data_IF_254796369955
#
_entry.id   IF_254796369955
#
_cell.length_a   1.000
_cell.length_b   1.000
_cell.length_c   1.000
_cell.angle_alpha   90.00
_cell.angle_beta   90.00
_cell.angle_gamma   90.00
#
_symmetry.space_group_name_H-M   'P 1'
#
loop_
_entity.id
_entity.type
_entity.pdbx_description
1 polymer ?
#
# COMPACT_ATOMS: atom_id res chain seq x y z
N UNK A 1 70.51 16.51 -55.92
CA UNK A 1 70.87 17.58 -55.10
C UNK A 1 69.53 16.94 -53.57
N UNK A 2 69.91 17.63 -52.68
CA UNK A 2 70.52 17.57 -51.39
C UNK A 2 68.94 17.29 -50.14
N UNK A 3 68.92 16.45 -48.93
CA UNK A 3 68.92 16.99 -47.42
C UNK A 3 67.57 18.17 -47.66
N UNK A 4 66.77 17.96 -46.29
CA UNK A 4 67.50 18.14 -44.40
C UNK A 4 65.97 17.67 -44.22
N UNK A 5 66.21 16.67 -42.95
CA UNK A 5 66.89 17.14 -41.38
C UNK A 5 65.83 18.65 -41.25
N UNK A 6 65.23 18.67 -39.70
CA UNK A 6 65.59 18.06 -38.28
C UNK A 6 64.40 18.54 -37.56
N UNK A 7 64.32 17.85 -35.69
CA UNK A 7 63.85 18.39 -34.83
C UNK A 7 62.79 18.98 -34.42
N UNK A 8 62.48 18.71 -33.78
CA UNK A 8 62.51 18.16 -32.01
C UNK A 8 61.41 18.16 -31.18
N UNK A 9 61.08 17.36 -30.12
CA UNK A 9 61.37 17.67 -29.15
C UNK A 9 60.99 16.70 -28.17
N UNK A 10 61.75 16.20 -26.92
CA UNK A 10 61.36 15.50 -25.78
C UNK A 10 60.17 15.76 -25.47
N UNK A 11 59.35 15.40 -24.73
CA UNK A 11 58.50 15.39 -23.29
C UNK A 11 59.05 14.04 -22.64
N UNK A 12 59.45 13.63 -21.96
CA UNK A 12 58.95 12.10 -20.55
C UNK A 12 57.91 12.96 -19.95
N UNK A 13 57.14 12.03 -19.69
CA UNK A 13 55.53 12.10 -18.24
C UNK A 13 55.32 10.84 -18.33
N UNK A 14 55.61 9.92 -17.77
CA UNK A 14 55.35 9.35 -16.60
C UNK A 14 54.30 8.98 -16.38
N UNK A 15 54.50 7.71 -16.37
CA UNK A 15 53.60 6.38 -15.46
C UNK A 15 52.92 7.03 -14.43
N UNK A 16 51.67 7.09 -14.03
CA UNK A 16 50.55 7.00 -12.90
C UNK A 16 49.96 5.95 -12.91
N UNK A 17 50.22 5.00 -12.68
CA UNK A 17 49.38 3.57 -12.07
C UNK A 17 48.28 4.61 -11.34
N UNK A 18 47.25 4.91 -11.37
CA UNK A 18 46.49 5.18 -10.43
C UNK A 18 45.70 3.48 -9.93
N UNK A 19 46.24 2.38 -8.94
CA UNK A 19 45.27 1.56 -8.82
C UNK A 19 43.68 1.47 -8.21
N UNK A 20 43.26 0.84 -9.17
CA UNK A 20 41.84 0.53 -8.33
C UNK A 20 41.92 -0.19 -7.42
N UNK A 21 41.50 1.13 -6.08
CA UNK A 21 41.21 0.17 -5.28
C UNK A 21 39.38 -0.43 -5.08
N UNK A 22 40.07 -1.67 -5.30
CA UNK A 22 38.91 -2.56 -5.47
C UNK A 22 38.01 -2.11 -3.75
N UNK A 23 37.61 -1.45 -3.67
CA UNK A 23 36.42 -1.13 -2.48
C UNK A 23 35.80 -2.03 -2.41
N UNK A 24 36.21 -3.71 -1.61
CA UNK A 24 35.43 -4.09 -1.16
C UNK A 24 34.16 -3.26 0.10
N UNK A 25 32.99 -3.33 -0.54
CA UNK A 25 31.85 -3.21 0.30
C UNK A 25 31.68 -4.10 0.69
N UNK A 26 31.74 -4.51 1.90
CA UNK A 26 31.19 -5.02 3.04
C UNK A 26 29.49 -4.99 2.92
N UNK A 27 29.28 -5.64 2.23
CA UNK A 27 27.06 -5.77 1.95
C UNK A 27 26.68 -6.08 3.98
N UNK A 28 26.76 -5.40 4.39
CA UNK A 28 25.76 -6.08 5.81
C UNK A 28 24.73 -6.32 5.14
N UNK A 29 24.23 -8.44 5.41
CA UNK A 29 23.69 -8.51 5.16
C UNK A 29 22.25 -8.48 6.28
N UNK A 30 21.22 -7.33 5.80
CA UNK A 30 20.42 -6.90 7.36
C UNK A 30 18.99 -8.17 7.10
N UNK A 31 19.76 -8.62 8.25
CA UNK A 31 19.02 -9.67 8.50
C UNK A 31 17.62 -9.59 9.16
N UNK A 32 16.78 -9.00 7.84
CA UNK A 32 15.35 -8.70 8.37
C UNK A 32 14.26 -9.64 9.09
N UNK A 33 14.52 -9.92 10.79
CA UNK A 33 13.51 -10.68 10.78
C UNK A 33 12.65 -10.13 11.46
N UNK A 34 11.46 -10.66 10.32
CA UNK A 34 10.24 -10.79 10.36
C UNK A 34 9.51 -10.93 11.81
N UNK A 35 9.00 -9.78 12.74
CA UNK A 35 8.17 -9.64 13.94
C UNK A 35 6.52 -9.99 13.28
N UNK A 36 6.40 -11.27 13.96
CA UNK A 36 5.02 -11.73 13.77
C UNK A 36 3.94 -10.57 14.22
N UNK A 37 4.10 -10.09 15.14
CA UNK A 37 3.82 -8.67 16.04
C UNK A 37 3.18 -8.14 15.91
N UNK A 38 4.04 -7.79 14.74
CA UNK A 38 3.24 -6.38 13.58
C UNK A 38 2.54 -6.50 12.70
N UNK A 39 1.79 -7.31 12.60
CA UNK A 39 0.61 -8.21 12.22
C UNK A 39 -0.70 -8.03 13.20
N UNK A 40 -0.25 -7.95 14.58
CA UNK A 40 -1.43 -8.17 15.31
C UNK A 40 -2.42 -7.04 15.00
N UNK A 41 -4.11 -7.34 15.46
CA UNK A 41 -4.70 -6.20 15.38
C UNK A 41 -4.99 -5.71 16.84
N UNK A 42 -4.37 -4.77 17.58
CA UNK A 42 -5.09 -3.86 18.27
C UNK A 42 -6.43 -3.92 18.75
N UNK A 43 -7.17 -3.97 19.59
CA UNK A 43 -8.56 -3.41 19.78
C UNK A 43 -9.18 -4.20 20.88
N UNK A 44 -10.39 -4.23 21.39
CA UNK A 44 -10.79 -4.51 22.50
C UNK A 44 -12.14 -5.40 22.52
N UNK A 45 -12.60 -5.04 20.67
CA UNK A 45 -14.00 -5.73 20.28
C UNK A 45 -13.56 -6.16 18.90
N UNK A 46 -14.30 -7.44 19.00
CA UNK A 46 -14.13 -8.70 17.84
C UNK A 46 -15.72 -8.71 17.18
N UNK A 47 -15.68 -8.58 16.14
CA UNK A 47 -16.89 -9.37 15.18
C UNK A 47 -16.17 -10.42 14.30
N UNK A 48 -16.65 -11.66 15.10
CA UNK A 48 -16.72 -12.67 13.98
C UNK A 48 -17.31 -12.46 12.48
N UNK A 49 -17.47 -13.65 11.35
CA UNK A 49 -18.56 -14.17 10.45
C UNK A 49 -19.03 -12.73 9.58
N UNK A 50 -17.71 -11.87 9.72
CA UNK A 50 -18.07 -10.43 8.56
C UNK A 50 -17.44 -10.84 7.32
N UNK A 51 -18.75 -10.48 6.45
CA UNK A 51 -18.52 -10.68 4.88
C UNK A 51 -17.16 -9.94 4.44
N UNK A 52 -16.19 -9.69 3.87
CA UNK A 52 -15.24 -8.79 3.35
C UNK A 52 -16.50 -8.62 1.72
N UNK A 53 -16.41 -7.87 1.00
CA UNK A 53 -16.19 -7.48 -0.47
C UNK A 53 -15.47 -6.28 -0.69
N UNK A 54 -15.73 -6.07 -1.91
CA UNK A 54 -14.74 -4.58 -2.88
C UNK A 54 -15.53 -3.97 -3.40
N UNK A 55 -15.16 -2.64 -3.59
CA UNK A 55 -15.81 -1.71 -4.07
C UNK A 55 -14.58 -0.82 -4.72
N UNK A 56 -15.19 -0.25 -5.68
CA UNK A 56 -13.49 0.98 -6.60
C UNK A 56 -14.72 2.49 -6.87
N UNK A 57 -13.46 3.40 -6.34
CA UNK A 57 -13.96 4.71 -7.32
C UNK A 57 -14.50 4.74 -8.83
N UNK A 58 -15.53 5.30 -9.09
CA UNK A 58 -15.86 5.41 -10.33
C UNK A 58 -15.89 6.83 -10.99
N UNK A 59 -14.65 7.38 -11.55
CA UNK A 59 -14.25 8.31 -11.91
C UNK A 59 -14.68 9.00 -13.01
N UNK A 60 -15.60 8.11 -13.57
CA UNK A 60 -16.47 8.75 -14.56
C UNK A 60 -17.66 8.64 -14.71
N UNK A 61 -18.22 8.65 -13.33
CA UNK A 61 -19.89 8.56 -12.72
C UNK A 61 -19.93 10.12 -12.69
N UNK A 62 -21.17 10.34 -12.77
CA UNK A 62 -21.94 12.10 -12.59
C UNK A 62 -22.38 12.43 -11.47
N UNK A 63 -22.02 11.68 -10.20
CA UNK A 63 -22.27 12.15 -9.01
C UNK A 63 -20.62 12.18 -8.28
N UNK A 64 -20.15 12.98 -7.48
CA UNK A 64 -19.27 13.03 -6.48
C UNK A 64 -18.68 11.95 -5.61
N UNK A 65 -20.00 11.53 -5.29
CA UNK A 65 -20.02 10.76 -4.33
C UNK A 65 -19.67 9.11 -5.35
N UNK A 66 -19.24 9.03 -6.34
CA UNK A 66 -18.78 8.05 -6.83
C UNK A 66 -17.34 7.99 -6.77
N UNK A 67 -16.93 8.88 -6.37
CA UNK A 67 -14.99 8.87 -6.12
C UNK A 67 -14.56 9.69 -4.61
N UNK A 68 -15.94 9.77 -4.21
CA UNK A 68 -15.50 10.26 -2.90
C UNK A 68 -15.92 9.75 -1.53
N UNK A 69 -15.24 9.74 -0.79
CA UNK A 69 -15.80 9.54 0.83
C UNK A 69 -17.31 10.26 1.37
N UNK A 70 -17.86 9.90 3.11
CA UNK A 70 -19.19 10.47 3.19
C UNK A 70 -19.31 12.03 3.34
N UNK A 71 -17.37 12.34 3.61
CA UNK A 71 -17.34 13.78 3.70
C UNK A 71 -16.76 14.55 2.15
N UNK A 72 -17.26 13.80 1.01
CA UNK A 72 -16.43 13.94 0.03
C UNK A 72 -15.22 14.49 -0.20
N UNK A 73 -14.31 13.84 0.81
CA UNK A 73 -12.88 13.59 0.42
C UNK A 73 -12.66 12.41 -0.46
N UNK A 74 -11.01 12.61 -0.83
CA UNK A 74 -10.71 11.87 -1.53
C UNK A 74 -10.94 10.02 -0.92
N UNK A 75 -11.03 9.05 -1.73
CA UNK A 75 -11.22 7.64 -1.31
C UNK A 75 -9.68 7.03 -1.69
N UNK A 76 -9.06 6.24 -0.30
CA UNK A 76 -7.77 5.40 -0.37
C UNK A 76 -7.79 4.28 -0.72
N UNK A 77 -7.45 3.92 -2.22
CA UNK A 77 -7.32 2.59 -2.42
C UNK A 77 -6.68 1.30 -1.18
N UNK A 78 -6.57 -0.11 -1.30
CA UNK A 78 -5.88 -0.69 -0.96
C UNK A 78 -4.58 -0.66 -1.71
N UNK A 79 -4.43 -0.54 -3.17
CA UNK A 79 -2.94 -0.67 -3.76
C UNK A 79 -2.56 0.65 -3.18
N UNK A 80 -3.08 1.88 -3.41
CA UNK A 80 -2.93 3.19 -3.35
C UNK A 80 -1.83 2.97 -1.51
N UNK A 81 -2.35 2.89 -0.56
CA UNK A 81 -1.70 1.95 0.69
C UNK A 81 -0.38 1.22 0.44
N UNK A 82 -0.70 0.03 -0.19
CA UNK A 82 0.31 -0.69 -0.40
C UNK A 82 1.58 -0.04 -0.96
N UNK A 83 1.20 1.00 -2.18
CA UNK A 83 2.04 1.62 -3.34
C UNK A 83 2.57 2.91 -1.99
N UNK A 84 2.58 2.81 -0.21
CA UNK A 84 2.63 3.78 0.42
C UNK A 84 2.63 5.46 -0.40
N UNK A 85 1.79 5.02 -0.98
CA UNK A 85 1.07 6.89 -1.48
C UNK A 85 -0.44 7.15 -1.02
N UNK A 86 -0.78 6.46 -0.08
CA UNK A 86 -1.98 6.73 1.07
C UNK A 86 -1.68 6.41 2.42
N UNK A 87 -1.81 7.18 3.46
CA UNK A 87 -2.12 6.50 4.65
C UNK A 87 -2.40 5.79 5.10
N UNK A 88 -3.28 5.47 4.92
CA UNK A 88 -4.73 4.30 5.27
C UNK A 88 -5.77 4.11 3.83
N UNK A 89 -6.67 2.76 3.81
CA UNK A 89 -7.82 2.34 2.91
C UNK A 89 -8.72 2.83 3.39
N UNK A 90 -9.73 3.59 2.59
CA UNK A 90 -10.98 3.83 2.99
C UNK A 90 -11.52 2.49 3.32
N UNK A 91 -12.45 2.46 4.32
CA UNK A 91 -13.84 0.96 4.04
C UNK A 91 -14.66 1.79 4.05
N UNK A 92 -16.04 0.59 3.60
CA UNK A 92 -17.50 1.30 3.98
C UNK A 92 -17.96 0.29 4.86
N UNK A 93 -18.97 1.10 5.61
CA UNK A 93 -19.58 0.10 6.35
C UNK A 93 -21.20 0.70 6.70
N UNK A 94 -21.88 -0.42 6.97
CA UNK A 94 -23.24 -0.03 7.15
C UNK A 94 -23.78 1.54 7.81
N UNK A 95 -24.47 2.39 7.03
CA UNK A 95 -25.17 3.59 7.55
C UNK A 95 -25.08 3.66 8.74
N UNK A 96 -26.33 2.82 9.41
CA UNK A 96 -27.22 2.65 10.18
C UNK A 96 -26.46 2.75 11.60
N UNK A 97 -25.00 1.73 11.34
CA UNK A 97 -24.80 2.09 12.68
C UNK A 97 -23.59 2.97 13.13
N UNK A 98 -23.75 3.85 12.22
CA UNK A 98 -23.42 5.40 12.96
C UNK A 98 -21.27 5.06 13.74
N UNK A 99 -20.74 4.50 12.62
CA UNK A 99 -19.73 4.20 13.56
C UNK A 99 -18.99 5.93 12.96
N UNK A 100 -18.34 6.14 14.17
CA UNK A 100 -17.37 7.57 14.15
C UNK A 100 -16.77 7.41 12.81
N UNK A 101 -16.70 8.87 11.83
CA UNK A 101 -15.98 8.84 10.75
C UNK A 101 -14.27 9.03 11.21
N UNK A 102 -13.69 7.89 10.37
CA UNK A 102 -12.20 7.60 10.56
C UNK A 102 -11.90 6.33 11.38
N UNK A 103 -13.20 6.15 12.48
CA UNK A 103 -12.57 4.58 12.72
C UNK A 103 -11.62 3.61 12.43
N UNK A 104 -10.50 3.23 12.92
CA UNK A 104 -9.81 1.94 12.59
C UNK A 104 -10.26 1.62 12.70
N UNK A 105 -10.12 0.29 12.17
CA UNK A 105 -10.27 -0.96 12.09
C UNK A 105 -9.24 -2.08 11.34
N UNK A 106 -9.24 -3.73 12.15
CA UNK A 106 -7.67 -4.19 12.03
C UNK A 106 -8.63 -5.44 10.91
N UNK A 107 -8.00 -5.75 10.20
CA UNK A 107 -8.51 -7.21 9.46
C UNK A 107 -7.24 -8.53 9.83
N UNK A 108 -7.31 -9.24 10.58
CA UNK A 108 -5.90 -10.03 10.72
C UNK A 108 -5.65 -11.04 9.02
N UNK A 109 -6.76 -10.98 8.43
CA UNK A 109 -6.84 -12.34 7.35
C UNK A 109 -5.68 -11.21 6.47
N UNK A 110 -6.39 -9.73 6.19
CA UNK A 110 -5.51 -8.82 5.56
C UNK A 110 -4.49 -8.47 5.35
N UNK A 111 -4.09 -8.36 7.16
CA UNK A 111 -2.34 -8.14 7.63
C UNK A 111 -1.59 -9.39 7.15
N UNK A 112 -1.78 -10.77 7.48
CA UNK A 112 -0.90 -12.20 7.23
C UNK A 112 -1.42 -11.72 5.70
N UNK A 113 -2.55 -12.13 5.16
CA UNK A 113 -1.94 -11.88 3.06
C UNK A 113 -1.26 -11.09 2.65
N UNK A 114 -1.11 -9.74 3.10
CA UNK A 114 -0.11 -8.47 2.69
C UNK A 114 1.23 -8.74 3.51
N UNK A 115 1.76 -9.47 4.06
CA UNK A 115 2.51 -8.91 5.27
C UNK A 115 2.86 -7.84 6.30
N UNK A 116 2.12 -7.14 6.46
CA UNK A 116 2.16 -5.54 6.58
C UNK A 116 0.41 -5.41 7.27
N UNK A 117 1.01 -4.19 8.22
CA UNK A 117 -0.34 -4.17 9.11
C UNK A 117 -1.35 -2.78 8.20
N UNK A 118 -2.15 -3.24 7.54
CA UNK A 118 -2.82 -2.61 6.95
C UNK A 118 -3.76 -1.79 7.27
N UNK A 119 -3.94 -0.44 7.34
CA UNK A 119 -4.30 0.80 7.72
C UNK A 119 -5.72 0.56 7.13
N UNK A 120 -6.69 0.27 8.09
CA UNK A 120 -8.01 0.65 7.46
C UNK A 120 -8.72 1.84 8.67
N UNK A 121 -9.59 2.47 7.34
CA UNK A 121 -10.35 3.61 8.56
C UNK A 121 -12.07 3.52 7.79
N UNK A 122 -12.92 3.81 8.67
CA UNK A 122 -14.12 3.35 8.67
C UNK A 122 -14.55 5.48 7.87
N UNK A 123 -14.48 5.26 6.67
CA UNK A 123 -14.83 6.70 6.18
C UNK A 123 -16.04 6.71 4.53
N UNK A 124 -16.08 5.46 4.78
CA UNK A 124 -17.14 5.26 3.62
C UNK A 124 -18.49 4.57 3.79
N UNK A 125 -19.81 5.16 3.11
CA UNK A 125 -20.65 4.21 3.35
C UNK A 125 -21.69 4.33 2.23
N UNK A 126 -23.25 3.50 1.70
CA UNK A 126 -23.89 3.20 0.54
C UNK A 126 -24.79 2.31 1.00
N UNK A 127 -25.82 2.60 0.13
CA UNK A 127 -27.22 2.46 0.68
C UNK A 127 -27.44 0.69 0.77
N UNK A 128 -26.80 0.01 -0.24
CA UNK A 128 -26.46 -1.41 -0.31
C UNK A 128 -25.78 -2.19 0.83
N UNK A 129 -25.58 -1.22 1.47
CA UNK A 129 -24.83 -1.55 3.17
C UNK A 129 -25.75 -1.34 3.91
N UNK A 130 -26.78 -1.24 3.71
CA UNK A 130 -28.38 -0.73 5.05
C UNK A 130 -28.40 -2.36 5.30
N UNK A 131 -28.77 -2.10 6.62
CA UNK A 131 -28.82 -3.22 7.57
C UNK A 131 -27.73 -4.95 7.55
N UNK A 132 -26.40 -4.26 6.99
CA UNK A 132 -25.62 -5.52 7.23
C UNK A 132 -24.57 -5.26 8.60
N UNK A 133 -25.21 -4.07 9.55
CA UNK A 133 -24.40 -3.35 10.69
C UNK A 133 -23.01 -4.06 10.70
N UNK A 134 -22.48 -4.93 11.70
CA UNK A 134 -20.92 -5.31 11.76
C UNK A 134 -20.56 -6.54 10.65
N UNK A 135 -21.40 -7.15 10.13
CA UNK A 135 -21.18 -8.05 8.91
C UNK A 135 -20.79 -8.08 7.98
N UNK A 136 -20.65 -6.91 7.80
CA UNK A 136 -20.02 -6.52 6.05
C UNK A 136 -19.39 -5.74 6.02
N UNK A 137 -18.35 -5.32 5.70
CA UNK A 137 -17.03 -4.45 5.09
C UNK A 137 -16.74 -3.90 3.91
N UNK A 138 -16.94 -3.47 3.37
CA UNK A 138 -16.27 -3.26 1.84
C UNK A 138 -15.32 -2.24 1.68
N UNK A 139 -13.65 -3.01 0.95
CA UNK A 139 -13.08 -2.41 1.01
C UNK A 139 -13.05 -1.78 -0.36
N UNK A 140 -11.68 -0.55 -0.05
CA UNK A 140 -11.93 0.10 -1.10
C UNK A 140 -10.66 0.20 -2.09
N UNK A 141 -10.92 -0.38 -3.36
CA UNK A 141 -9.88 -1.29 -4.57
C UNK A 141 -9.52 -0.14 -5.37
N UNK A 142 -8.19 -0.18 -6.22
CA UNK A 142 -8.41 0.98 -7.24
C UNK A 142 -8.83 0.11 -9.09
N UNK A 143 -9.07 -0.96 -9.19
CA UNK A 143 -9.43 -1.44 -10.36
C UNK A 143 -10.56 -2.10 -10.23
N UNK A 144 -10.83 -2.54 -11.56
CA UNK A 144 -12.25 -3.63 -11.91
C UNK A 144 -11.73 -4.67 -11.52
N UNK A 145 -10.40 -5.04 -11.52
CA UNK A 145 -9.68 -6.69 -11.72
C UNK A 145 -9.47 -6.48 -10.11
N UNK A 146 -8.76 -5.42 -9.83
CA UNK A 146 -8.72 -5.84 -7.74
C UNK A 146 -9.65 -6.34 -6.95
N UNK A 147 -10.98 -5.90 -7.48
CA UNK A 147 -12.61 -6.25 -6.64
C UNK A 147 -12.80 -7.11 -7.45
N UNK A 148 -12.11 -8.61 -8.01
CA UNK A 148 -12.01 -10.34 -7.87
C UNK A 148 -10.62 -10.53 -7.59
N UNK A 149 -10.15 -10.27 -6.64
CA UNK A 149 -9.53 -10.91 -5.52
C UNK A 149 -9.80 -11.33 -4.49
N UNK A 150 -9.73 -12.67 -4.00
CA UNK A 150 -10.33 -13.37 -2.96
C UNK A 150 -9.97 -12.97 -1.56
N UNK A 151 -9.11 -12.30 -2.10
CA UNK A 151 -8.65 -11.39 -0.01
C UNK A 151 -9.46 -10.54 0.27
N UNK A 152 -10.18 -9.59 -0.67
CA UNK A 152 -10.85 -8.51 -0.55
C UNK A 152 -12.61 -9.10 -0.24
N UNK A 153 -12.22 -10.07 -0.92
CA UNK A 153 -14.11 -11.23 -0.71
C UNK A 153 -13.75 -12.35 0.17
N UNK A 154 -13.57 -12.21 1.04
CA UNK A 154 -13.56 -13.41 2.43
C UNK A 154 -15.57 -13.33 2.97
N UNK A 155 -16.36 -14.54 2.89
CA UNK A 155 -17.17 -14.73 3.45
C UNK A 155 -17.55 -14.70 4.76
N UNK A 156 -16.18 -15.16 5.57
CA UNK A 156 -16.22 -14.97 7.08
C UNK A 156 -14.35 -14.45 7.13
N UNK A 157 -14.41 -13.07 7.76
CA UNK A 157 -13.43 -12.73 7.77
C UNK A 157 -13.39 -12.23 9.55
N UNK A 158 -12.07 -11.66 10.21
CA UNK A 158 -12.53 -11.14 11.53
C UNK A 158 -12.05 -9.89 11.65
N UNK A 159 -13.14 -8.87 11.97
CA UNK A 159 -12.57 -7.64 12.29
C UNK A 159 -12.36 -6.87 13.55
N UNK A 160 -11.84 -6.13 13.89
CA UNK A 160 -11.22 -6.14 15.47
C UNK A 160 -11.33 -4.34 15.87
N UNK A 161 -11.75 -3.65 16.12
CA UNK A 161 -12.35 -2.57 16.73
C UNK A 161 -11.43 -2.04 17.91
#
# INVERSE_FOLDING_TARGET
MPRAKQSSSLIRTLMWAMGLSLATVLGKEFDYSFDPHELECPGNVTHEKVMLTAYRPQYDGASKRDFTDLKFKKLYTLQDFLDNRAPYVTVGMDPRLKVPYGTEICIPELNIHFRRNVKLQVRDTHEDLAGGAYRRVDICVRTQADSFDDVVNLLEATVVM
#
